data_IF_698978107583
#
_entry.id   IF_698978107583
#
_cell.length_a   1.000
_cell.length_b   1.000
_cell.length_c   1.000
_cell.angle_alpha   90.00
_cell.angle_beta   90.00
_cell.angle_gamma   90.00
#
_symmetry.space_group_name_H-M   'P 1'
#
loop_
_entity.id
_entity.type
_entity.pdbx_description
1 polymer ?
#
# COMPACT_ATOMS: atom_id res chain seq x y z
N UNK A 1 -30.04 15.13 5.84
CA UNK A 1 -30.34 15.03 7.33
C UNK A 1 -29.42 14.61 8.09
N UNK A 2 -29.61 15.10 9.46
CA UNK A 2 -28.80 15.00 10.66
C UNK A 2 -29.14 14.02 12.04
N UNK A 3 -28.81 13.13 12.14
CA UNK A 3 -29.06 12.67 13.57
C UNK A 3 -28.67 13.32 14.78
N UNK A 4 -29.56 13.70 15.79
CA UNK A 4 -28.77 13.71 16.72
C UNK A 4 -28.82 13.17 18.18
N UNK A 5 -27.94 12.97 18.89
CA UNK A 5 -28.02 12.06 20.15
C UNK A 5 -27.54 12.88 21.14
N UNK A 6 -28.05 12.69 22.17
CA UNK A 6 -27.32 13.19 23.60
C UNK A 6 -26.11 12.47 23.75
N UNK A 7 -26.29 10.88 23.78
CA UNK A 7 -25.87 9.92 24.37
C UNK A 7 -25.76 8.59 23.34
N UNK A 8 -24.53 7.97 23.09
CA UNK A 8 -24.37 6.61 22.67
C UNK A 8 -23.41 6.05 23.20
N UNK A 9 -24.08 5.18 23.90
CA UNK A 9 -22.87 4.16 24.58
C UNK A 9 -23.04 2.82 23.50
N UNK A 10 -21.56 2.29 22.95
CA UNK A 10 -21.39 1.04 22.19
C UNK A 10 -20.76 0.41 22.82
N UNK A 11 -21.28 -1.07 23.31
CA UNK A 11 -20.52 -1.92 23.76
C UNK A 11 -20.59 -3.40 23.04
N UNK A 12 -19.17 -3.80 23.09
CA UNK A 12 -19.35 -4.95 21.98
C UNK A 12 -19.98 -4.53 20.55
N UNK A 13 -20.07 -4.00 19.91
CA UNK A 13 -20.58 -3.92 18.93
C UNK A 13 -20.78 -3.00 17.92
N UNK A 14 -21.01 -2.86 16.12
CA UNK A 14 -21.31 -1.97 15.40
C UNK A 14 -21.35 -1.07 15.07
N UNK A 15 -21.78 0.06 15.26
CA UNK A 15 -22.25 0.87 14.58
C UNK A 15 -21.91 1.52 12.72
N UNK A 16 -23.06 1.56 12.17
CA UNK A 16 -22.84 2.08 10.99
C UNK A 16 -23.71 3.76 10.56
N UNK A 17 -23.33 4.63 10.96
CA UNK A 17 -24.21 5.58 10.53
C UNK A 17 -24.66 5.32 9.00
N UNK A 18 -25.84 5.97 8.62
CA UNK A 18 -26.23 6.20 7.04
C UNK A 18 -26.59 7.60 6.91
N UNK A 19 -25.82 8.42 7.95
CA UNK A 19 -26.53 9.83 7.47
C UNK A 19 -25.29 10.61 8.70
N UNK A 20 -24.79 12.08 8.40
CA UNK A 20 -24.16 12.77 9.81
C UNK A 20 -25.05 12.85 10.78
N UNK A 21 -23.97 12.35 11.88
CA UNK A 21 -24.36 12.45 13.00
C UNK A 21 -24.15 13.63 13.54
N UNK A 22 -24.36 13.70 15.21
CA UNK A 22 -24.17 14.75 16.15
C UNK A 22 -24.51 13.94 17.47
N UNK A 23 -23.01 13.63 17.93
CA UNK A 23 -23.33 13.29 19.51
C UNK A 23 -22.78 13.68 20.43
N UNK A 24 -23.48 14.37 21.87
CA UNK A 24 -23.04 15.12 22.32
C UNK A 24 -22.17 14.12 23.42
N UNK A 25 -22.30 13.03 23.35
CA UNK A 25 -21.37 12.59 24.56
C UNK A 25 -21.27 10.95 23.53
N UNK A 26 -19.94 10.19 23.30
CA UNK A 26 -19.95 9.34 22.51
C UNK A 26 -18.75 8.40 23.29
N UNK A 27 -19.39 6.95 23.83
CA UNK A 27 -18.07 5.66 24.67
C UNK A 27 -18.30 4.88 23.71
N UNK A 28 -17.38 4.17 23.35
CA UNK A 28 -17.04 3.22 22.92
C UNK A 28 -16.02 2.36 23.98
N UNK A 29 -16.83 0.95 24.43
CA UNK A 29 -16.06 -0.49 24.91
C UNK A 29 -16.38 -1.55 23.88
N UNK A 30 -15.17 -1.92 23.41
CA UNK A 30 -14.72 -2.99 22.70
C UNK A 30 -15.70 -3.07 21.61
N UNK A 31 -15.94 -1.41 20.80
CA UNK A 31 -17.25 -1.57 19.88
C UNK A 31 -16.26 -0.59 18.98
N UNK A 32 -17.10 -0.75 17.54
CA UNK A 32 -16.25 -0.19 16.30
C UNK A 32 -17.69 0.62 15.36
N UNK A 33 -17.06 1.69 14.92
CA UNK A 33 -17.89 2.69 13.93
C UNK A 33 -17.19 2.72 12.98
N UNK A 34 -18.56 1.78 11.53
CA UNK A 34 -17.88 1.88 10.35
C UNK A 34 -18.75 2.67 9.20
N UNK A 35 -17.84 3.69 8.58
CA UNK A 35 -17.89 4.74 7.78
C UNK A 35 -18.17 3.84 6.15
N UNK A 36 -19.56 3.71 5.80
CA UNK A 36 -20.19 3.04 4.65
C UNK A 36 -19.63 4.13 3.30
N UNK A 37 -19.69 5.38 3.42
CA UNK A 37 -19.76 6.38 2.26
C UNK A 37 -19.02 7.76 2.58
N UNK A 38 -18.43 8.13 1.77
CA UNK A 38 -17.92 9.25 1.76
C UNK A 38 -18.59 10.56 2.31
N UNK A 39 -19.79 10.46 2.69
CA UNK A 39 -21.06 11.35 2.43
C UNK A 39 -21.37 11.75 4.31
N UNK A 40 -20.86 10.60 4.83
CA UNK A 40 -21.29 10.41 6.19
C UNK A 40 -20.32 10.96 7.30
N UNK A 41 -20.83 12.09 8.33
CA UNK A 41 -19.64 12.02 9.00
C UNK A 41 -20.35 12.47 10.45
N UNK A 42 -19.01 12.47 11.56
CA UNK A 42 -19.64 12.38 12.88
C UNK A 42 -18.84 13.42 13.85
N UNK A 43 -20.05 13.99 14.40
CA UNK A 43 -19.63 15.76 15.59
C UNK A 43 -19.51 14.41 16.38
N UNK A 44 -18.58 14.93 17.57
CA UNK A 44 -18.61 14.47 18.68
C UNK A 44 -18.54 15.20 19.82
N UNK A 45 -19.40 15.95 20.97
CA UNK A 45 -18.84 16.67 21.82
C UNK A 45 -19.82 18.26 21.47
N UNK A 46 -20.57 18.16 20.88
CA UNK A 46 -20.97 19.79 20.15
C UNK A 46 -22.03 19.90 21.48
N UNK A 47 -21.64 20.48 22.54
CA UNK A 47 -22.52 21.27 23.23
C UNK A 47 -23.73 21.97 22.44
N UNK A 48 -24.75 21.30 21.69
CA UNK A 48 -26.01 21.20 21.46
C UNK A 48 -27.28 20.47 23.12
N UNK A 49 -26.66 20.89 23.95
CA UNK A 49 -27.23 21.28 25.14
C UNK A 49 -27.70 22.54 24.79
N UNK A 50 -29.02 22.89 23.78
CA UNK A 50 -29.50 23.82 23.29
C UNK A 50 -29.14 24.93 24.83
N UNK A 51 -29.21 26.10 24.91
CA UNK A 51 -29.22 26.70 26.01
C UNK A 51 -29.86 26.54 27.13
N UNK A 52 -29.72 25.55 28.12
CA UNK A 52 -30.28 24.90 28.99
C UNK A 52 -32.16 25.87 29.04
N UNK A 53 -32.84 25.39 28.89
CA UNK A 53 -33.75 26.70 28.91
C UNK A 53 -34.24 26.28 30.85
N UNK A 54 -34.62 27.42 31.81
CA UNK A 54 -34.50 27.51 32.71
C UNK A 54 -35.26 25.70 33.83
N UNK A 55 -35.85 24.76 32.74
CA UNK A 55 -36.84 23.43 32.78
C UNK A 55 -35.87 22.54 32.13
N UNK A 56 -34.76 22.47 31.83
CA UNK A 56 -34.17 21.32 31.23
C UNK A 56 -33.95 20.00 32.46
N UNK A 57 -34.72 19.18 31.46
CA UNK A 57 -35.07 17.87 32.08
C UNK A 57 -33.63 17.43 33.00
N UNK A 58 -34.32 17.02 34.52
CA UNK A 58 -33.06 16.60 35.42
C UNK A 58 -32.07 15.47 35.01
N UNK A 59 -32.29 14.79 33.54
CA UNK A 59 -31.31 14.04 33.15
C UNK A 59 -30.19 14.72 32.33
N UNK A 60 -30.46 15.75 31.82
CA UNK A 60 -29.93 16.43 31.23
C UNK A 60 -28.70 17.37 32.37
N UNK A 61 -29.13 17.58 33.44
CA UNK A 61 -28.40 18.58 34.54
C UNK A 61 -27.35 17.43 35.08
N UNK A 62 -28.19 16.30 35.50
CA UNK A 62 -27.03 15.10 36.21
C UNK A 62 -25.95 14.39 34.71
N UNK A 63 -26.36 14.51 33.48
CA UNK A 63 -25.50 14.42 32.62
C UNK A 63 -24.43 15.52 32.34
N UNK A 64 -24.73 16.83 32.40
CA UNK A 64 -23.60 17.66 32.44
C UNK A 64 -22.64 17.79 33.85
N UNK A 65 -23.24 17.33 34.91
CA UNK A 65 -22.38 16.87 35.78
C UNK A 65 -21.14 15.68 35.72
N UNK A 66 -21.59 14.87 35.15
CA UNK A 66 -20.58 13.41 35.36
C UNK A 66 -19.81 13.62 33.98
N UNK A 67 -20.00 14.14 33.11
CA UNK A 67 -19.25 14.49 31.85
C UNK A 67 -19.07 15.39 31.12
N UNK A 68 -18.86 16.75 32.14
CA UNK A 68 -19.24 18.24 32.14
C UNK A 68 -18.05 18.84 30.84
N UNK A 69 -16.60 17.82 30.73
CA UNK A 69 -16.12 18.17 29.32
C UNK A 69 -15.77 17.06 28.60
N UNK A 70 -15.86 16.02 28.97
CA UNK A 70 -15.55 14.79 28.01
C UNK A 70 -16.37 14.56 27.06
N UNK A 71 -16.00 14.74 25.52
CA UNK A 71 -17.40 14.29 24.37
C UNK A 71 -17.22 12.91 23.97
N UNK A 72 -16.06 12.20 24.19
CA UNK A 72 -15.31 11.41 23.59
C UNK A 72 -14.69 10.20 24.53
N UNK A 73 -14.71 9.34 24.89
CA UNK A 73 -14.34 8.75 25.79
C UNK A 73 -14.48 7.22 24.49
N UNK A 74 -13.02 6.06 25.01
CA UNK A 74 -12.94 4.93 24.02
C UNK A 74 -12.22 4.08 25.57
N UNK A 75 -12.41 2.54 25.56
CA UNK A 75 -12.31 2.06 26.12
C UNK A 75 -11.24 0.58 25.66
N UNK A 76 -10.53 0.28 26.02
CA UNK A 76 -9.79 -1.46 25.44
C UNK A 76 -10.44 -2.60 26.06
N UNK A 77 -10.76 -3.92 25.83
CA UNK A 77 -11.72 -4.75 26.53
C UNK A 77 -10.27 -5.84 26.12
N UNK A 78 -9.81 -6.98 27.16
CA UNK A 78 -8.66 -8.14 27.12
C UNK A 78 -9.74 -8.77 26.46
N UNK A 79 -9.06 -9.27 25.12
CA UNK A 79 -9.93 -10.42 24.18
C UNK A 79 -9.18 -11.82 24.73
N UNK A 80 -7.98 -12.03 24.69
CA UNK A 80 -7.45 -13.41 25.28
C UNK A 80 -6.04 -13.18 26.30
N UNK A 81 -6.29 -13.97 26.62
CA UNK A 81 -4.68 -14.92 27.59
C UNK A 81 -3.59 -15.53 26.63
N UNK A 82 -2.73 -14.66 26.58
CA UNK A 82 -1.58 -16.10 25.99
C UNK A 82 -0.67 -16.33 27.41
N UNK A 83 -0.28 -17.93 27.81
CA UNK A 83 0.61 -18.26 28.44
C UNK A 83 1.69 -17.46 28.69
N UNK A 84 2.35 -16.45 28.23
CA UNK A 84 3.42 -15.90 27.91
C UNK A 84 3.20 -14.32 28.87
N UNK A 85 1.90 -14.06 29.62
CA UNK A 85 1.57 -13.18 30.68
C UNK A 85 1.67 -12.09 28.87
N UNK A 86 1.37 -11.79 27.99
CA UNK A 86 0.89 -10.93 27.28
C UNK A 86 -0.40 -10.83 26.98
N UNK A 87 -0.78 -9.72 26.76
CA UNK A 87 -2.49 -9.29 26.74
C UNK A 87 -2.58 -8.70 25.44
N UNK A 88 -3.83 -9.47 24.75
CA UNK A 88 -4.71 -9.11 23.05
C UNK A 88 -5.37 -8.10 23.61
N UNK A 89 -4.97 -6.80 23.88
CA UNK A 89 -5.99 -5.75 23.36
C UNK A 89 -7.07 -5.56 22.50
N UNK A 90 -8.44 -5.52 22.81
CA UNK A 90 -9.88 -4.81 21.47
C UNK A 90 -9.48 -3.81 21.67
N UNK A 91 -9.07 -2.92 21.04
CA UNK A 91 -9.00 -1.92 21.10
C UNK A 91 -10.63 -1.14 20.40
N UNK A 92 -11.05 -0.31 20.71
CA UNK A 92 -12.39 0.09 20.03
C UNK A 92 -11.79 0.88 18.61
N UNK A 93 -12.64 0.87 17.54
CA UNK A 93 -11.97 0.91 15.82
C UNK A 93 -12.87 1.94 15.47
N UNK A 94 -12.25 2.82 14.37
CA UNK A 94 -13.01 3.29 13.49
C UNK A 94 -12.42 2.94 11.83
N UNK A 95 -13.53 2.22 11.49
CA UNK A 95 -13.50 1.79 10.01
C UNK A 95 -13.82 2.73 8.83
N UNK A 96 -13.26 2.27 7.87
CA UNK A 96 -13.57 3.18 6.73
C UNK A 96 -13.79 2.48 5.36
N UNK A 97 -14.76 2.07 4.70
CA UNK A 97 -15.23 1.06 3.67
C UNK A 97 -15.64 1.49 2.23
N UNK A 98 -14.80 3.02 2.70
CA UNK A 98 -15.05 3.77 1.10
C UNK A 98 -13.94 4.85 1.07
N UNK A 99 -13.74 4.59 -0.71
CA UNK A 99 -12.23 5.33 -1.00
C UNK A 99 -12.35 6.93 -0.38
N UNK A 100 -10.94 6.99 0.32
CA UNK A 100 -11.28 8.29 0.93
C UNK A 100 -10.66 9.38 0.34
N UNK A 101 -9.90 8.67 -1.21
CA UNK A 101 -9.43 9.77 -2.35
C UNK A 101 -10.55 10.45 -2.67
N UNK A 102 -12.17 9.74 -2.49
CA UNK A 102 -13.37 10.27 -3.01
C UNK A 102 -14.15 11.47 -2.22
N UNK A 103 -13.83 11.61 -0.86
CA UNK A 103 -14.15 12.81 -0.42
C UNK A 103 -13.39 14.10 -0.23
N UNK A 104 -14.09 14.98 0.02
CA UNK A 104 -13.08 16.50 0.05
C UNK A 104 -12.25 16.66 0.74
N UNK A 105 -11.15 17.45 0.87
CA UNK A 105 -9.87 17.04 1.52
C UNK A 105 -9.96 18.03 2.44
N UNK A 106 -11.01 18.95 2.70
CA UNK A 106 -11.43 19.79 3.33
C UNK A 106 -12.54 19.72 4.84
N UNK A 107 -13.20 18.21 4.68
CA UNK A 107 -14.00 17.75 5.04
C UNK A 107 -13.83 16.37 5.94
N UNK A 108 -13.53 17.00 7.55
CA UNK A 108 -12.71 15.93 8.56
C UNK A 108 -14.45 14.72 8.00
N UNK A 109 -14.14 13.54 8.53
CA UNK A 109 -14.77 12.44 8.92
C UNK A 109 -15.31 12.59 10.32
N UNK A 110 -14.63 13.40 11.32
CA UNK A 110 -14.51 12.97 12.93
C UNK A 110 -14.10 14.36 12.81
N UNK A 111 -15.22 15.01 14.04
CA UNK A 111 -14.92 16.15 14.29
C UNK A 111 -15.61 15.77 15.94
N UNK A 112 -14.00 16.51 17.20
CA UNK A 112 -14.04 16.22 18.11
C UNK A 112 -14.37 17.56 18.83
N UNK A 113 -14.97 17.91 19.22
CA UNK A 113 -15.49 19.33 20.02
C UNK A 113 -15.70 19.32 21.55
N UNK A 114 -14.98 18.41 22.02
CA UNK A 114 -15.00 18.69 23.57
C UNK A 114 -13.94 17.69 23.56
N UNK A 115 -13.24 17.54 25.24
CA UNK A 115 -12.08 16.32 25.36
C UNK A 115 -12.10 15.07 25.04
N UNK A 116 -11.12 14.17 24.93
CA UNK A 116 -11.17 13.07 24.09
C UNK A 116 -10.47 12.06 25.51
N UNK A 117 -10.96 11.19 25.85
CA UNK A 117 -9.82 10.28 26.62
C UNK A 117 -9.95 8.52 26.08
N UNK A 118 -8.86 7.89 26.13
CA UNK A 118 -8.65 6.83 25.90
C UNK A 118 -8.03 6.93 24.57
N UNK A 119 -7.84 5.23 24.04
CA UNK A 119 -7.48 4.95 22.40
C UNK A 119 -7.98 4.26 21.62
N UNK A 120 -7.94 4.67 20.78
CA UNK A 120 -8.68 4.57 19.29
C UNK A 120 -8.00 3.75 18.07
N UNK A 121 -8.48 2.63 17.85
CA UNK A 121 -7.80 2.63 16.30
C UNK A 121 -8.41 2.78 14.57
N UNK A 122 -7.97 3.40 13.94
CA UNK A 122 -8.19 3.47 12.96
C UNK A 122 -7.65 2.46 11.65
N UNK A 123 -8.63 2.12 11.22
CA UNK A 123 -8.86 1.16 10.42
C UNK A 123 -9.52 1.35 8.92
N UNK A 124 -8.72 0.77 7.71
CA UNK A 124 -9.16 1.25 6.44
C UNK A 124 -9.54 -0.58 5.78
N UNK A 125 -10.87 0.06 5.03
CA UNK A 125 -10.82 -1.90 4.50
C UNK A 125 -10.33 -2.10 2.92
N UNK A 126 -10.14 -2.63 2.19
CA UNK A 126 -9.86 -2.59 0.96
C UNK A 126 -9.88 -1.66 0.08
N UNK A 127 -10.72 -1.59 0.24
CA UNK A 127 -12.28 -0.27 -0.85
C UNK A 127 -11.48 1.12 -0.42
N UNK A 128 -11.12 0.99 0.64
CA UNK A 128 -10.51 2.48 0.95
C UNK A 128 -9.19 2.64 0.70
N UNK A 129 -8.41 1.50 0.12
CA UNK A 129 -7.34 1.66 -0.25
C UNK A 129 -6.60 1.39 -2.07
N UNK A 130 -7.96 1.09 -2.59
CA UNK A 130 -8.10 1.45 -3.71
C UNK A 130 -7.09 2.51 -4.52
N UNK A 131 -7.45 3.44 -4.34
CA UNK A 131 -6.84 4.72 -4.91
C UNK A 131 -5.69 5.64 -3.88
N UNK A 132 -4.82 4.75 -3.41
CA UNK A 132 -3.93 5.48 -2.35
C UNK A 132 -3.06 6.18 -3.52
N UNK A 133 -2.48 5.66 -4.32
CA UNK A 133 -1.32 6.89 -5.21
C UNK A 133 -1.79 8.43 -5.28
N UNK A 134 -3.47 8.43 -5.15
CA UNK A 134 -4.06 9.72 -5.41
C UNK A 134 -4.51 10.16 -4.05
N UNK A 135 -3.97 9.30 -3.13
CA UNK A 135 -4.40 10.16 -1.64
C UNK A 135 -3.62 11.38 -1.30
N UNK A 136 -4.38 12.39 -1.26
CA UNK A 136 -3.79 13.75 -0.78
C UNK A 136 -3.66 13.77 0.65
N UNK A 137 -2.49 14.50 0.69
CA UNK A 137 -2.73 14.86 3.04
C UNK A 137 -3.31 15.73 3.02
N UNK A 138 -4.68 15.56 4.04
CA UNK A 138 -5.58 15.76 4.13
C UNK A 138 -6.35 15.34 5.97
N UNK A 139 -6.96 16.42 6.33
CA UNK A 139 -7.36 16.23 7.85
C UNK A 139 -8.74 14.96 7.64
N UNK A 140 -8.30 14.06 8.50
CA UNK A 140 -9.45 12.77 9.03
C UNK A 140 -10.55 13.40 10.04
N UNK A 141 -9.28 13.64 10.86
CA UNK A 141 -10.26 14.00 12.17
C UNK A 141 -9.76 15.65 12.67
N UNK A 142 -10.76 16.03 13.07
CA UNK A 142 -10.66 17.03 13.48
C UNK A 142 -10.75 17.55 15.09
N UNK A 143 -10.17 18.53 15.59
CA UNK A 143 -10.26 18.56 16.99
C UNK A 143 -10.21 19.65 17.79
N UNK A 144 -10.86 20.33 18.36
CA UNK A 144 -11.08 21.71 18.92
C UNK A 144 -10.43 21.79 20.30
N UNK A 145 -9.82 20.97 21.13
CA UNK A 145 -9.77 20.06 22.14
C UNK A 145 -8.38 19.76 22.23
N UNK A 146 -7.27 19.99 23.17
CA UNK A 146 -6.05 19.41 23.12
C UNK A 146 -6.23 17.68 23.37
N UNK A 147 -5.29 17.66 22.57
CA UNK A 147 -5.69 15.74 22.14
C UNK A 147 -4.13 15.10 22.93
N UNK A 148 -3.97 13.68 23.24
CA UNK A 148 -3.16 12.92 23.69
C UNK A 148 -2.34 12.29 22.15
N UNK A 149 -1.28 12.64 21.79
CA UNK A 149 -0.51 11.98 20.79
C UNK A 149 -1.14 11.05 20.00
N UNK A 150 -1.46 9.82 20.75
CA UNK A 150 -1.55 8.20 20.23
C UNK A 150 -3.44 7.81 20.71
N UNK A 151 -4.08 8.98 21.11
CA UNK A 151 -5.17 8.93 21.14
C UNK A 151 -6.08 8.01 20.24
N UNK A 152 -5.37 8.15 18.68
CA UNK A 152 -5.83 7.81 17.17
C UNK A 152 -4.54 7.08 16.92
N UNK A 153 -4.29 5.70 16.80
CA UNK A 153 -3.39 5.32 15.67
C UNK A 153 -3.67 4.29 14.71
N UNK A 154 -3.25 3.58 13.75
CA UNK A 154 -3.04 2.70 12.86
C UNK A 154 -3.04 1.49 13.26
N UNK A 155 -3.79 0.57 13.44
CA UNK A 155 -3.85 -0.61 13.87
C UNK A 155 -3.00 -1.71 13.60
N UNK A 156 -2.59 -1.50 11.74
CA UNK A 156 -1.65 -2.54 10.81
C UNK A 156 -0.85 -1.33 9.95
N UNK A 157 -0.31 -1.83 9.37
CA UNK A 157 0.51 -1.14 8.32
C UNK A 157 -0.26 -1.28 6.89
N UNK A 158 -0.76 0.07 6.68
CA UNK A 158 -1.28 0.02 5.16
C UNK A 158 -0.24 0.29 4.04
N UNK A 159 -0.36 -0.76 3.21
CA UNK A 159 0.59 -0.95 1.90
C UNK A 159 -0.30 -0.97 0.71
N UNK A 160 0.08 -0.28 -0.26
CA UNK A 160 -0.27 -0.94 -1.89
C UNK A 160 0.96 -0.75 -2.78
N UNK A 161 1.36 -1.78 -3.16
CA UNK A 161 2.79 -1.09 -3.66
C UNK A 161 3.91 -0.66 -3.95
N UNK A 162 3.80 0.29 -3.99
CA UNK A 162 5.18 1.18 -3.46
C UNK A 162 4.74 2.92 -2.50
N UNK A 163 3.39 2.55 -2.38
CA UNK A 163 2.67 3.52 -1.61
C UNK A 163 2.55 3.04 -0.01
N UNK A 164 2.79 3.77 0.86
CA UNK A 164 2.18 3.06 2.62
C UNK A 164 1.60 4.62 3.14
N UNK A 165 0.05 4.35 3.48
CA UNK A 165 -0.27 5.49 4.23
C UNK A 165 0.27 5.42 5.44
N UNK A 166 0.32 6.63 6.12
CA UNK A 166 0.37 7.23 7.14
C UNK A 166 -0.57 7.90 8.19
N UNK A 167 -0.99 8.02 9.45
CA UNK A 167 -1.56 8.52 10.34
C UNK A 167 -0.62 9.80 11.10
N UNK A 168 -0.59 10.72 10.98
CA UNK A 168 -0.14 11.86 11.78
C UNK A 168 -0.94 13.15 12.46
N UNK A 169 -0.53 13.01 14.02
CA UNK A 169 -1.26 14.05 14.24
C UNK A 169 -0.66 15.40 13.79
N UNK A 170 -1.76 16.74 13.37
CA UNK A 170 -1.56 17.53 12.84
C UNK A 170 -2.43 18.77 13.77
N UNK A 171 -1.99 20.10 13.34
CA UNK A 171 -2.53 21.44 13.81
C UNK A 171 -4.53 20.96 13.35
N UNK A 172 -4.82 20.81 15.33
CA UNK A 172 -6.00 20.46 15.34
C UNK A 172 -7.10 19.54 14.93
N UNK A 173 -5.62 17.99 14.74
CA UNK A 173 -6.47 17.16 14.80
C UNK A 173 -5.69 15.37 14.47
N UNK A 174 -5.97 14.84 13.68
CA UNK A 174 -5.17 13.94 13.04
C UNK A 174 -5.37 13.75 11.57
N UNK A 175 -4.04 14.04 10.45
CA UNK A 175 -4.02 13.92 9.72
C UNK A 175 -3.64 12.58 8.70
N UNK A 176 -3.75 12.15 7.68
CA UNK A 176 -3.62 11.40 6.87
C UNK A 176 -3.00 11.43 5.69
N UNK A 177 -1.36 10.58 4.80
CA UNK A 177 -1.01 11.26 3.77
C UNK A 177 -0.64 9.86 3.38
N UNK A 178 0.51 9.94 2.36
CA UNK A 178 0.88 8.73 1.87
C UNK A 178 2.08 9.33 1.29
N UNK A 179 3.39 8.19 1.64
CA UNK A 179 4.50 8.07 1.53
C UNK A 179 4.94 6.71 0.52
N UNK A 180 5.74 7.14 -0.63
CA UNK A 180 6.01 6.84 -1.88
C UNK A 180 7.68 5.62 -1.38
N UNK A 181 7.43 4.59 -0.96
CA UNK A 181 8.60 3.82 -0.15
C UNK A 181 9.65 4.19 -1.76
N UNK A 182 10.87 4.21 -0.91
CA UNK A 182 12.17 3.87 -2.04
C UNK A 182 11.98 2.33 -2.92
N UNK A 183 12.91 2.36 -4.03
CA UNK A 183 13.03 0.92 -4.14
C UNK A 183 14.48 0.46 -3.78
N UNK A 184 14.05 -0.57 -3.64
CA UNK A 184 15.64 -1.21 -2.95
C UNK A 184 16.61 -1.13 -4.14
N UNK A 185 17.92 -0.37 -3.83
CA UNK A 185 18.73 -0.10 -4.81
C UNK A 185 19.12 -1.59 -5.73
N UNK A 186 19.19 -2.69 -5.16
CA UNK A 186 19.35 -3.75 -5.41
C UNK A 186 18.52 -4.85 -6.30
N UNK A 187 17.24 -3.92 -6.24
CA UNK A 187 16.39 -5.01 -7.49
C UNK A 187 16.53 -3.96 -8.72
N UNK A 188 16.62 -3.02 -8.45
CA UNK A 188 16.81 -1.58 -9.74
C UNK A 188 17.62 -2.53 -10.78
N UNK A 189 18.91 -2.92 -9.93
CA UNK A 189 20.37 -3.41 -10.48
C UNK A 189 19.56 -4.80 -11.49
N UNK A 190 19.26 -5.52 -10.68
CA UNK A 190 18.41 -6.90 -11.08
C UNK A 190 17.96 -6.74 -12.44
N UNK A 191 16.92 -6.08 -12.62
CA UNK A 191 16.05 -5.55 -13.56
C UNK A 191 16.73 -5.26 -14.39
N UNK A 192 17.79 -4.45 -14.21
CA UNK A 192 18.54 -3.33 -15.65
C UNK A 192 19.29 -4.69 -16.19
N UNK A 193 19.87 -5.86 -15.40
CA UNK A 193 21.04 -6.97 -15.54
C UNK A 193 20.20 -7.83 -16.56
N UNK A 194 18.85 -8.18 -16.04
CA UNK A 194 18.17 -8.88 -16.72
C UNK A 194 17.64 -8.48 -18.71
N UNK A 195 17.32 -7.04 -18.36
CA UNK A 195 17.09 -6.39 -19.44
C UNK A 195 18.12 -6.29 -20.36
N UNK A 196 18.97 -6.13 -19.83
CA UNK A 196 20.57 -5.88 -20.49
C UNK A 196 21.10 -7.62 -21.36
N UNK A 197 20.97 -8.43 -20.30
CA UNK A 197 20.92 -9.58 -20.87
C UNK A 197 19.89 -10.28 -21.64
N UNK A 198 18.60 -10.00 -21.82
CA UNK A 198 17.91 -9.92 -22.71
C UNK A 198 18.13 -9.48 -24.16
N UNK A 199 18.22 -8.29 -23.91
CA UNK A 199 18.92 -7.31 -25.26
C UNK A 199 19.90 -8.17 -25.69
N UNK A 200 20.99 -8.98 -25.21
CA UNK A 200 22.29 -9.29 -26.22
C UNK A 200 21.93 -11.10 -26.07
N UNK A 201 21.39 -11.40 -25.64
CA UNK A 201 20.82 -12.75 -25.98
C UNK A 201 19.60 -12.74 -27.51
N UNK A 202 18.98 -12.12 -27.28
CA UNK A 202 18.31 -12.27 -29.19
C UNK A 202 19.30 -10.91 -30.21
N UNK A 203 20.13 -10.41 -29.81
CA UNK A 203 21.06 -10.25 -30.92
C UNK A 203 22.08 -11.18 -31.38
N UNK A 204 21.71 -11.33 -32.59
CA UNK A 204 22.29 -12.06 -33.96
C UNK A 204 23.96 -11.64 -33.87
N UNK A 205 24.88 -12.60 -33.68
CA UNK A 205 26.89 -11.99 -33.81
C UNK A 205 26.45 -12.28 -35.35
N UNK A 206 27.52 -12.12 -36.29
CA UNK A 206 27.36 -12.01 -38.05
C UNK A 206 28.06 -13.51 -38.32
N UNK A 207 29.20 -13.90 -37.31
CA UNK A 207 29.34 -15.21 -36.91
C UNK A 207 28.54 -16.12 -36.92
N UNK A 208 27.21 -16.30 -36.40
CA UNK A 208 26.47 -16.78 -35.87
C UNK A 208 25.67 -17.08 -37.10
N UNK A 209 25.35 -16.58 -38.19
CA UNK A 209 24.55 -16.54 -39.81
C UNK A 209 26.17 -16.93 -40.19
N UNK A 210 27.07 -17.33 -40.29
CA UNK A 210 28.05 -17.34 -41.36
C UNK A 210 28.77 -18.51 -40.67
N UNK A 211 28.62 -19.08 -39.79
CA UNK A 211 29.08 -20.57 -39.28
C UNK A 211 28.84 -21.62 -39.98
N UNK A 212 29.85 -22.48 -40.56
CA UNK A 212 29.53 -23.71 -41.38
C UNK A 212 29.02 -23.44 -43.57
N UNK A 213 30.40 -23.65 -44.11
CA UNK A 213 31.32 -24.74 -44.40
C UNK A 213 30.67 -25.36 -45.85
N UNK A 214 29.56 -25.46 -46.10
CA UNK A 214 29.44 -25.49 -47.98
C UNK A 214 28.71 -24.80 -48.44
N UNK A 215 29.57 -24.81 -49.54
CA UNK A 215 29.17 -24.08 -50.88
C UNK A 215 28.47 -22.62 -50.91
N UNK A 216 28.93 -21.69 -51.20
CA UNK A 216 28.33 -20.35 -51.34
C UNK A 216 27.93 -20.27 -52.33
N UNK A 217 27.83 -21.00 -53.67
CA UNK A 217 27.32 -20.73 -55.09
C UNK A 217 25.95 -20.86 -55.23
N UNK A 218 25.04 -20.96 -54.69
CA UNK A 218 23.92 -20.79 -54.93
C UNK A 218 23.07 -19.89 -53.99
N UNK A 219 22.15 -19.26 -54.42
CA UNK A 219 21.09 -18.36 -53.34
C UNK A 219 20.16 -19.02 -52.93
N UNK A 220 20.56 -19.56 -51.45
CA UNK A 220 20.12 -20.27 -50.45
C UNK A 220 19.13 -19.50 -49.58
N UNK A 221 17.96 -19.55 -49.04
CA UNK A 221 17.63 -19.24 -47.75
C UNK A 221 18.38 -19.65 -46.51
N UNK A 222 19.09 -19.35 -45.86
CA UNK A 222 19.52 -19.93 -44.30
C UNK A 222 18.15 -20.01 -43.26
N UNK A 223 18.43 -21.22 -42.88
CA UNK A 223 17.69 -21.67 -41.64
C UNK A 223 18.96 -21.74 -40.33
N UNK A 224 18.58 -21.02 -39.21
CA UNK A 224 19.99 -21.48 -38.42
C UNK A 224 18.91 -21.71 -37.15
N UNK A 225 19.57 -22.48 -36.25
CA UNK A 225 18.83 -22.65 -34.81
C UNK A 225 19.79 -22.71 -33.86
N UNK A 226 19.55 -21.99 -32.26
CA UNK A 226 20.52 -21.04 -31.90
C UNK A 226 20.02 -22.19 -30.27
N UNK A 227 21.21 -22.46 -29.89
CA UNK A 227 20.78 -23.05 -28.20
C UNK A 227 21.82 -21.76 -27.45
N UNK A 228 20.85 -21.11 -26.65
CA UNK A 228 21.74 -20.57 -25.38
C UNK A 228 22.26 -21.41 -24.24
N UNK A 229 22.87 -21.50 -23.83
CA UNK A 229 23.46 -21.92 -22.15
C UNK A 229 24.61 -20.97 -22.05
N UNK A 230 24.88 -20.56 -21.05
CA UNK A 230 25.55 -19.89 -20.44
C UNK A 230 25.65 -20.22 -18.71
N UNK A 231 27.03 -19.61 -18.05
CA UNK A 231 27.27 -19.60 -16.93
C UNK A 231 28.11 -17.72 -16.96
N UNK A 232 27.34 -17.36 -16.07
CA UNK A 232 28.20 -15.77 -15.27
C UNK A 232 28.39 -16.16 -13.86
N UNK A 233 29.59 -15.49 -13.79
CA UNK A 233 29.87 -15.14 -12.12
C UNK A 233 30.69 -14.13 -12.29
N UNK A 234 30.28 -12.95 -11.53
CA UNK A 234 31.00 -11.74 -11.51
C UNK A 234 31.31 -11.62 -10.23
N UNK A 235 32.29 -10.80 -9.76
CA UNK A 235 32.65 -10.86 -8.40
C UNK A 235 33.13 -8.94 -8.54
N UNK A 236 32.03 -8.37 -8.15
CA UNK A 236 31.75 -6.84 -8.33
C UNK A 236 32.88 -6.59 -7.06
N UNK A 237 34.58 -5.53 -7.39
CA UNK A 237 34.70 -4.83 -6.24
C UNK A 237 34.22 -3.90 -5.91
N UNK A 238 33.91 -3.88 -4.08
CA UNK A 238 33.37 -2.71 -3.67
C UNK A 238 32.21 -3.56 -2.52
N UNK A 239 32.82 -4.98 -2.24
CA UNK A 239 32.15 -5.22 -1.09
C UNK A 239 30.37 -5.66 -1.46
N UNK A 240 30.19 -6.15 -2.51
CA UNK A 240 28.57 -6.44 -2.77
C UNK A 240 28.90 -7.90 -3.65
N UNK A 241 27.97 -8.83 -3.02
CA UNK A 241 28.26 -9.90 -3.14
C UNK A 241 28.56 -10.57 -5.19
N UNK A 242 28.95 -11.78 -4.60
CA UNK A 242 29.35 -12.45 -6.34
C UNK A 242 27.83 -13.01 -6.77
N UNK A 243 27.47 -12.15 -8.01
CA UNK A 243 26.29 -13.00 -9.05
C UNK A 243 26.44 -13.89 -9.91
N UNK A 244 26.42 -14.68 -9.37
CA UNK A 244 25.91 -15.90 -10.10
C UNK A 244 24.74 -16.12 -11.10
N UNK A 245 24.88 -16.16 -12.45
CA UNK A 245 23.94 -15.91 -13.32
C UNK A 245 23.56 -17.26 -14.03
N UNK A 246 22.45 -18.00 -14.57
CA UNK A 246 22.42 -19.39 -14.93
C UNK A 246 21.64 -18.66 -16.28
N UNK A 247 21.68 -18.61 -17.63
CA UNK A 247 20.92 -18.88 -18.62
C UNK A 247 20.64 -19.74 -19.33
N UNK A 248 19.25 -20.02 -20.41
CA UNK A 248 19.17 -21.16 -20.85
C UNK A 248 18.00 -20.25 -22.21
N UNK A 249 18.15 -21.06 -23.43
CA UNK A 249 17.51 -20.64 -24.09
C UNK A 249 17.61 -21.13 -25.91
N UNK A 250 16.69 -21.13 -26.38
CA UNK A 250 16.46 -21.91 -28.07
C UNK A 250 16.02 -20.66 -28.38
N UNK A 251 16.52 -20.60 -30.00
CA UNK A 251 16.06 -19.44 -30.72
C UNK A 251 16.50 -20.12 -32.17
N UNK A 252 15.17 -20.30 -33.34
CA UNK A 252 15.16 -20.58 -34.16
C UNK A 252 14.74 -18.74 -35.57
N UNK A 253 15.48 -19.11 -36.30
CA UNK A 253 15.40 -18.21 -37.48
C UNK A 253 15.99 -18.77 -39.13
N UNK A 254 15.19 -17.84 -39.77
CA UNK A 254 15.65 -18.08 -41.21
C UNK A 254 15.36 -16.57 -41.71
N UNK A 255 15.81 -16.60 -43.10
CA UNK A 255 16.05 -15.64 -44.25
C UNK A 255 14.13 -15.78 -44.78
N UNK A 256 13.79 -15.04 -45.13
CA UNK A 256 12.46 -14.20 -45.55
C UNK A 256 12.87 -13.63 -46.76
N UNK A 257 14.06 -13.52 -47.48
CA UNK A 257 14.88 -12.74 -48.27
C UNK A 257 16.20 -12.86 -48.29
N UNK A 258 16.96 -13.19 -49.89
CA UNK A 258 17.82 -13.00 -49.78
C UNK A 258 18.12 -12.13 -51.43
N UNK A 259 19.29 -11.65 -51.76
CA UNK A 259 19.56 -10.95 -52.90
C UNK A 259 21.63 -11.07 -52.75
N UNK A 260 22.07 -12.24 -54.03
CA UNK A 260 23.54 -11.74 -53.96
C UNK A 260 23.56 -11.19 -55.35
N UNK A 261 24.68 -10.77 -55.64
CA UNK A 261 25.29 -10.46 -56.40
C UNK A 261 26.97 -10.35 -56.45
N UNK A 262 27.96 -10.24 -57.28
CA UNK A 262 29.22 -10.90 -57.68
C UNK A 262 29.98 -9.67 -56.41
N UNK A 263 29.56 -8.53 -56.34
CA UNK A 263 30.19 -7.80 -54.99
C UNK A 263 29.25 -6.99 -53.81
N UNK A 264 28.05 -7.64 -53.89
CA UNK A 264 27.56 -7.44 -52.35
C UNK A 264 26.10 -9.11 -52.21
N UNK A 265 26.07 -8.85 -50.95
CA UNK A 265 24.91 -9.80 -50.92
C UNK A 265 24.14 -9.30 -49.11
N UNK A 266 23.16 -9.33 -49.48
CA UNK A 266 21.90 -8.58 -48.87
C UNK A 266 21.00 -9.96 -48.55
N UNK A 267 20.78 -9.91 -46.92
CA UNK A 267 19.59 -10.93 -46.55
C UNK A 267 18.86 -10.50 -45.53
N UNK A 268 17.32 -10.64 -45.33
CA UNK A 268 16.54 -10.27 -44.62
C UNK A 268 15.78 -11.29 -44.03
N UNK A 269 15.72 -11.85 -42.81
CA UNK A 269 15.09 -12.61 -42.00
C UNK A 269 14.58 -12.90 -40.88
N UNK A 270 13.51 -13.12 -39.94
CA UNK A 270 12.86 -13.15 -39.17
C UNK A 270 13.43 -14.69 -38.09
N UNK A 271 13.14 -14.12 -36.83
CA UNK A 271 13.81 -14.74 -35.86
C UNK A 271 12.67 -14.86 -34.41
N UNK A 272 12.78 -15.85 -34.04
CA UNK A 272 11.66 -15.98 -32.57
C UNK A 272 12.34 -16.87 -31.84
N UNK A 273 11.47 -16.40 -30.28
CA UNK A 273 12.50 -17.75 -29.47
C UNK A 273 12.45 -17.03 -28.08
N UNK A 274 12.50 -18.35 -27.30
CA UNK A 274 12.45 -17.98 -25.90
C UNK A 274 13.84 -18.41 -25.11
N UNK A 275 13.94 -17.46 -24.23
CA UNK A 275 14.69 -17.70 -22.68
C UNK A 275 14.56 -17.70 -21.88
N UNK A 276 15.32 -18.07 -20.63
CA UNK A 276 14.96 -18.20 -19.10
C UNK A 276 16.49 -17.82 -18.43
N UNK A 277 16.50 -16.68 -17.52
CA UNK A 277 17.76 -16.35 -17.25
C UNK A 277 17.60 -16.46 -15.60
N UNK A 278 18.18 -17.09 -14.74
CA UNK A 278 17.88 -17.03 -13.32
C UNK A 278 19.11 -16.49 -12.61
N UNK A 279 19.17 -15.60 -11.91
CA UNK A 279 20.52 -14.49 -10.95
C UNK A 279 20.00 -15.32 -9.54
N UNK A 280 21.08 -15.73 -8.87
CA UNK A 280 21.13 -15.77 -7.54
C UNK A 280 22.12 -14.87 -6.74
N UNK A 281 21.68 -13.87 -5.80
CA UNK A 281 22.46 -13.17 -5.12
C UNK A 281 22.69 -13.82 -3.62
N UNK A 282 23.94 -13.44 -3.17
CA UNK A 282 24.65 -14.07 -2.16
C UNK A 282 24.67 -13.07 -0.89
N UNK A 283 24.54 -12.69 -0.27
CA UNK A 283 24.94 -11.73 0.93
C UNK A 283 26.11 -12.24 1.74
N UNK A 284 27.07 -11.66 1.69
CA UNK A 284 28.19 -12.32 2.93
C UNK A 284 27.81 -12.43 4.29
N UNK A 285 27.26 -10.39 4.43
CA UNK A 285 27.25 -10.64 5.93
C UNK A 285 26.30 -11.34 6.69
N UNK A 286 25.11 -11.40 6.07
CA UNK A 286 24.00 -12.54 6.63
C UNK A 286 23.75 -13.94 6.18
N UNK A 287 24.37 -14.11 5.16
CA UNK A 287 24.07 -15.75 4.74
C UNK A 287 22.91 -16.00 4.03
N UNK A 288 22.28 -15.09 3.88
CA UNK A 288 20.91 -14.88 2.69
C UNK A 288 20.54 -14.95 1.41
N UNK A 289 20.68 -16.06 1.08
CA UNK A 289 20.14 -16.68 -0.68
C UNK A 289 19.16 -15.93 -0.84
N UNK A 290 18.82 -14.68 -1.60
CA UNK A 290 17.95 -14.59 -3.01
C UNK A 290 18.02 -14.73 -3.92
N UNK A 291 16.84 -15.24 -4.31
CA UNK A 291 16.55 -15.90 -6.20
C UNK A 291 15.93 -14.90 -6.98
#
# INVERSE_FOLDING_TARGET
QVIHLYELNLENSLWEPRWDSDVSYLSLYNSHIRFNTKNESLVVGENRIRPTPDNALETEKDFKSRFSNIGYHSSSKIISYNNSRDYVLGYPSIRFAYDLSEREADKPVLTLKSKVRGKTAIVFEEKALNNLKNLTYRQLIKTETDIEPDAFFLLEEYKKGRYRLFLQQCPNGFCIGVEKLAIPTHLVASYAQQAQAANTLFALRLNDKNSDIFDRTLPRKGLWLRLISGHLSQDVQGKTAPVEGNRKGIQLGGDVFSLQNQDYQFSFGLMGGQAEQRSTFRNPDTGNVTT
#
